data_IF_696916684966
#
_entry.id   IF_696916684966
#
_cell.length_a   1.000
_cell.length_b   1.000
_cell.length_c   1.000
_cell.angle_alpha   90.00
_cell.angle_beta   90.00
_cell.angle_gamma   90.00
#
_symmetry.space_group_name_H-M   'P 1'
#
loop_
_entity.id
_entity.type
_entity.pdbx_description
1 polymer ?
#
# COMPACT_ATOMS: atom_id res chain seq x y z
N UNK A 1 49.45 60.56 -27.72
CA UNK A 1 49.12 59.06 -27.71
C UNK A 1 48.58 58.44 -26.70
N UNK A 2 47.96 57.61 -26.47
CA UNK A 2 46.26 57.23 -26.92
C UNK A 2 45.92 57.56 -25.72
N UNK A 3 44.75 58.08 -25.67
CA UNK A 3 43.34 58.13 -24.77
C UNK A 3 42.72 56.78 -25.24
N UNK A 4 42.81 55.91 -23.66
CA UNK A 4 42.00 55.26 -23.47
C UNK A 4 40.49 55.03 -23.78
N UNK A 5 39.64 55.26 -24.97
CA UNK A 5 38.44 55.22 -24.61
C UNK A 5 38.13 53.78 -24.21
N UNK A 6 37.54 53.81 -23.39
CA UNK A 6 37.18 52.50 -22.60
C UNK A 6 35.55 52.22 -23.32
N UNK A 7 35.66 51.18 -24.12
CA UNK A 7 34.62 50.77 -24.88
C UNK A 7 33.08 50.97 -24.27
N UNK A 8 32.37 51.82 -24.30
CA UNK A 8 31.14 51.83 -24.16
C UNK A 8 30.44 50.62 -24.00
N UNK A 9 30.14 49.95 -22.78
CA UNK A 9 29.39 48.94 -22.51
C UNK A 9 27.83 49.52 -22.62
N UNK A 10 27.82 48.60 -23.77
CA UNK A 10 26.37 48.70 -24.73
C UNK A 10 25.13 47.86 -23.73
N UNK A 11 23.81 48.30 -23.68
CA UNK A 11 23.05 47.89 -23.08
C UNK A 11 22.58 46.94 -24.01
N UNK A 12 21.62 46.02 -23.63
CA UNK A 12 21.21 44.78 -24.65
C UNK A 12 19.75 45.44 -24.55
N UNK A 13 18.56 44.69 -24.97
CA UNK A 13 17.58 44.86 -25.49
C UNK A 13 17.19 43.62 -25.47
N UNK A 14 16.31 43.06 -24.45
CA UNK A 14 15.50 41.63 -24.54
C UNK A 14 13.97 41.89 -24.05
N UNK A 15 13.40 41.08 -24.90
CA UNK A 15 11.59 41.15 -25.06
C UNK A 15 11.25 42.48 -24.73
N UNK A 16 11.70 43.12 -25.18
CA UNK A 16 11.22 45.23 -25.16
C UNK A 16 11.83 45.42 -24.29
N UNK A 17 12.67 45.33 -23.50
CA UNK A 17 12.90 46.16 -22.01
C UNK A 17 14.60 45.90 -22.31
N UNK A 18 14.83 47.43 -21.54
CA UNK A 18 16.66 47.08 -22.22
C UNK A 18 17.40 47.05 -20.81
N UNK A 19 18.63 46.11 -20.78
CA UNK A 19 19.57 45.17 -19.71
C UNK A 19 20.40 46.71 -19.23
N UNK A 20 20.67 46.66 -18.57
CA UNK A 20 22.27 46.89 -18.38
C UNK A 20 23.73 45.61 -18.25
N UNK A 21 24.31 46.66 -19.09
CA UNK A 21 25.41 46.09 -19.31
C UNK A 21 25.95 45.47 -17.93
N UNK A 22 26.52 44.18 -18.55
CA UNK A 22 26.85 42.79 -17.54
C UNK A 22 25.20 41.60 -16.43
N UNK A 23 24.22 42.75 -16.99
CA UNK A 23 23.20 41.74 -15.88
C UNK A 23 22.98 40.44 -16.21
N UNK A 24 22.69 39.75 -15.11
CA UNK A 24 22.07 38.54 -15.70
C UNK A 24 21.15 38.38 -15.43
N UNK A 25 19.97 37.21 -15.39
CA UNK A 25 18.64 36.79 -15.53
C UNK A 25 18.45 35.10 -16.06
N UNK A 26 17.12 35.07 -15.21
CA UNK A 26 16.80 33.79 -15.54
C UNK A 26 15.22 33.58 -16.15
N UNK A 27 15.34 33.37 -17.61
CA UNK A 27 14.25 33.29 -18.06
C UNK A 27 13.29 31.98 -17.96
N UNK A 28 11.84 31.93 -18.26
CA UNK A 28 11.15 30.80 -17.97
C UNK A 28 11.70 29.65 -18.97
N UNK A 29 11.73 28.12 -18.55
CA UNK A 29 12.26 27.32 -18.85
C UNK A 29 13.86 27.01 -18.86
N UNK A 30 14.01 27.52 -17.71
CA UNK A 30 15.86 27.25 -17.21
C UNK A 30 16.57 27.79 -18.05
N UNK A 31 16.39 28.78 -18.97
CA UNK A 31 17.50 29.79 -18.80
C UNK A 31 18.39 30.79 -18.50
N UNK A 32 19.47 30.49 -18.68
CA UNK A 32 20.69 31.48 -17.71
C UNK A 32 20.84 32.34 -18.96
N UNK A 33 20.57 33.30 -19.17
CA UNK A 33 21.10 34.94 -19.79
C UNK A 33 21.54 35.80 -19.37
N UNK A 34 22.41 36.54 -20.05
CA UNK A 34 23.01 37.84 -19.69
C UNK A 34 23.84 38.80 -20.52
N UNK A 35 23.79 39.94 -20.51
CA UNK A 35 23.85 41.10 -21.54
C UNK A 35 25.12 41.26 -21.53
N UNK A 36 26.00 40.76 -22.80
CA UNK A 36 27.47 40.94 -23.15
C UNK A 36 27.27 41.77 -24.02
N UNK A 37 28.38 42.71 -24.56
CA UNK A 37 28.82 43.76 -25.40
C UNK A 37 27.26 44.20 -25.94
N UNK A 38 26.31 44.26 -25.37
CA UNK A 38 25.59 44.79 -26.38
C UNK A 38 24.48 43.58 -26.60
N UNK A 39 25.01 42.39 -26.91
CA UNK A 39 24.27 40.52 -27.07
C UNK A 39 23.64 40.38 -25.64
N UNK A 40 22.23 39.57 -25.63
CA UNK A 40 21.60 39.04 -25.13
C UNK A 40 22.57 37.34 -25.26
N UNK A 41 23.04 36.45 -24.33
CA UNK A 41 23.40 35.17 -23.97
C UNK A 41 22.68 34.74 -23.35
N UNK A 42 21.64 33.41 -23.83
CA UNK A 42 20.78 32.62 -23.20
C UNK A 42 21.24 31.39 -23.34
N UNK A 43 21.83 30.67 -22.16
CA UNK A 43 22.07 29.25 -22.03
C UNK A 43 21.13 28.54 -21.23
N UNK A 44 21.11 26.85 -22.17
CA UNK A 44 20.02 26.37 -20.81
C UNK A 44 21.13 25.50 -19.66
N UNK A 45 20.02 25.86 -18.96
CA UNK A 45 20.70 25.83 -17.07
C UNK A 45 20.00 23.92 -17.04
N UNK A 46 21.68 23.08 -17.12
CA UNK A 46 21.13 22.00 -16.57
C UNK A 46 21.17 21.97 -15.14
N UNK A 47 20.17 21.28 -14.76
CA UNK A 47 19.93 21.00 -12.90
C UNK A 47 20.15 19.03 -12.77
N UNK A 48 21.27 18.96 -12.11
CA UNK A 48 21.78 18.00 -11.32
C UNK A 48 20.51 17.56 -10.42
N UNK A 49 20.03 16.48 -10.23
CA UNK A 49 19.01 16.10 -9.43
C UNK A 49 18.55 14.45 -8.39
N UNK A 50 20.00 14.20 -7.89
CA UNK A 50 20.26 13.02 -7.58
C UNK A 50 19.62 12.35 -6.17
N UNK A 51 17.90 12.85 -6.84
CA UNK A 51 16.82 12.28 -5.56
C UNK A 51 15.78 11.90 -6.26
N UNK A 52 15.03 11.31 -5.29
CA UNK A 52 13.68 10.39 -5.56
C UNK A 52 12.12 11.58 -5.84
N UNK A 53 12.43 12.35 -4.60
CA UNK A 53 11.36 13.19 -4.07
C UNK A 53 11.54 14.60 -3.79
N UNK A 54 12.41 15.48 -4.97
CA UNK A 54 13.08 16.82 -5.28
C UNK A 54 11.92 18.00 -4.74
N UNK A 55 12.51 19.14 -3.88
CA UNK A 55 11.22 20.05 -3.68
C UNK A 55 11.08 20.66 -5.15
N UNK A 56 9.74 21.18 -5.03
CA UNK A 56 9.99 22.26 -6.32
C UNK A 56 11.00 23.30 -6.23
N UNK A 57 11.25 24.07 -7.35
CA UNK A 57 12.05 25.47 -7.44
C UNK A 57 11.38 26.45 -6.89
N UNK A 58 12.08 26.91 -6.00
CA UNK A 58 11.87 27.86 -4.93
C UNK A 58 10.85 29.71 -5.85
N UNK A 59 10.03 29.86 -5.54
CA UNK A 59 9.39 31.12 -6.51
C UNK A 59 10.70 31.91 -7.01
N UNK A 60 10.89 31.73 -8.60
CA UNK A 60 11.60 32.81 -9.39
C UNK A 60 12.81 31.65 -9.35
N UNK A 61 13.27 30.41 -9.05
CA UNK A 61 14.20 29.51 -9.16
C UNK A 61 14.22 29.03 -10.28
N UNK A 62 15.54 28.19 -10.79
CA UNK A 62 15.12 27.13 -11.78
C UNK A 62 15.09 25.88 -11.14
N UNK A 63 16.28 25.62 -10.58
CA UNK A 63 16.73 23.62 -10.04
C UNK A 63 15.26 23.31 -8.80
N UNK A 64 14.58 22.38 -8.72
CA UNK A 64 14.53 21.68 -8.09
C UNK A 64 15.39 21.61 -6.80
N UNK A 65 15.49 20.93 -5.42
CA UNK A 65 16.22 20.98 -4.61
C UNK A 65 15.81 19.64 -3.71
N UNK A 66 17.51 18.90 -2.81
CA UNK A 66 16.93 17.86 -2.38
C UNK A 66 17.51 17.99 -0.82
N UNK A 67 17.17 19.57 -0.73
CA UNK A 67 17.11 20.10 0.83
C UNK A 67 15.93 19.40 1.67
N UNK A 68 15.24 18.78 1.10
CA UNK A 68 14.15 17.98 1.78
C UNK A 68 13.24 17.31 0.51
N UNK A 69 11.67 16.87 0.82
CA UNK A 69 10.82 15.77 0.08
C UNK A 69 10.12 16.77 -0.83
N UNK A 70 9.49 16.25 -1.53
CA UNK A 70 7.84 16.12 -1.69
C UNK A 70 7.45 15.41 -2.11
N UNK A 71 6.67 15.29 -0.98
CA UNK A 71 5.52 13.55 -0.80
C UNK A 71 3.63 13.82 -0.69
N UNK A 72 2.97 13.48 -1.73
CA UNK A 72 1.75 13.60 -2.17
C UNK A 72 1.27 15.29 -2.21
N UNK A 73 2.16 15.86 -2.33
CA UNK A 73 1.86 17.13 -2.45
C UNK A 73 2.32 18.40 -1.83
N UNK A 74 2.90 17.46 -0.26
CA UNK A 74 3.02 17.91 0.99
C UNK A 74 4.43 18.20 0.76
N UNK A 75 5.55 19.31 1.56
CA UNK A 75 6.69 19.96 1.53
C UNK A 75 6.87 19.03 2.87
N UNK A 76 8.01 18.18 2.51
CA UNK A 76 8.64 17.34 4.02
C UNK A 76 10.26 18.22 4.20
N UNK A 77 10.46 18.44 5.63
CA UNK A 77 12.09 19.01 6.03
C UNK A 77 12.72 17.65 6.05
N UNK A 78 14.28 18.20 5.78
CA UNK A 78 15.09 16.84 6.09
C UNK A 78 14.71 16.55 7.30
N UNK A 79 14.48 14.96 7.59
CA UNK A 79 14.65 14.27 9.35
C UNK A 79 12.88 14.25 8.83
N UNK A 80 12.08 14.75 8.66
CA UNK A 80 11.16 14.49 9.24
C UNK A 80 10.06 13.17 8.69
N UNK A 81 9.20 12.65 9.98
CA UNK A 81 8.96 11.28 9.81
C UNK A 81 7.45 11.88 10.14
N UNK A 82 6.79 10.71 9.26
CA UNK A 82 5.13 10.80 8.60
C UNK A 82 4.67 9.45 8.95
N UNK A 83 3.42 10.15 8.86
CA UNK A 83 2.31 8.47 8.96
C UNK A 83 1.34 8.92 7.29
N UNK A 84 1.86 7.50 6.29
CA UNK A 84 1.03 7.90 5.49
C UNK A 84 -0.05 7.66 5.40
N UNK A 85 -1.30 8.27 4.33
CA UNK A 85 -2.60 8.67 4.14
C UNK A 85 -3.48 6.81 4.15
N UNK A 86 -2.89 6.00 4.05
CA UNK A 86 -3.62 4.87 3.43
C UNK A 86 -3.55 3.93 4.27
N UNK A 87 -3.71 4.23 5.68
CA UNK A 87 -4.41 3.95 7.02
C UNK A 87 -3.49 2.38 7.28
N UNK A 88 -2.58 1.84 6.22
CA UNK A 88 -1.80 0.73 6.75
C UNK A 88 -0.28 1.14 7.93
N UNK A 89 -0.42 2.14 8.79
CA UNK A 89 0.45 2.60 9.38
C UNK A 89 2.13 2.53 8.83
N UNK A 90 2.08 2.74 7.77
CA UNK A 90 3.07 3.13 7.04
C UNK A 90 3.86 3.97 7.48
N UNK A 91 5.00 4.08 8.01
CA UNK A 91 6.00 5.34 8.47
C UNK A 91 6.50 5.94 7.55
N UNK A 92 7.03 6.79 7.26
CA UNK A 92 7.62 7.08 6.24
C UNK A 92 8.55 8.25 6.64
N UNK A 93 9.92 8.41 6.44
CA UNK A 93 11.09 9.50 6.85
C UNK A 93 11.42 10.16 5.14
N UNK A 94 11.92 11.52 5.48
CA UNK A 94 12.27 12.36 4.28
C UNK A 94 13.64 12.08 4.98
N UNK A 95 14.91 11.63 4.03
CA UNK A 95 16.58 11.64 3.77
C UNK A 95 16.70 12.31 2.72
N UNK A 96 17.66 13.01 2.50
CA UNK A 96 18.38 13.81 1.12
C UNK A 96 17.34 13.77 0.13
N UNK A 97 15.92 14.35 0.14
CA UNK A 97 15.04 14.26 -0.94
C UNK A 97 14.59 13.21 -1.52
N UNK A 98 14.86 12.15 -0.47
CA UNK A 98 14.19 10.59 -1.06
C UNK A 98 13.41 10.21 0.78
N UNK A 99 12.02 10.09 -0.16
CA UNK A 99 10.97 9.48 1.12
C UNK A 99 11.40 7.82 1.43
N UNK A 100 11.63 7.22 2.36
CA UNK A 100 11.74 5.78 2.70
C UNK A 100 10.88 5.43 3.27
N UNK A 101 9.68 4.44 3.09
CA UNK A 101 8.53 4.19 3.63
C UNK A 101 8.99 2.93 4.34
N UNK A 102 8.20 2.32 5.77
CA UNK A 102 8.19 1.37 6.34
C UNK A 102 6.97 0.74 6.44
N UNK A 103 6.39 -0.11 6.22
CA UNK A 103 5.10 -1.07 6.46
C UNK A 103 5.17 -1.95 7.02
N UNK A 104 4.71 -2.05 8.69
CA UNK A 104 4.99 -3.44 9.20
C UNK A 104 4.19 -4.35 8.74
N UNK A 105 4.94 -5.45 8.39
CA UNK A 105 4.42 -6.95 8.22
C UNK A 105 3.65 -7.55 8.82
N UNK A 106 2.22 -7.49 8.65
CA UNK A 106 1.22 -8.35 10.08
C UNK A 106 1.67 -9.58 9.98
N UNK A 107 1.57 -10.49 11.30
CA UNK A 107 1.65 -11.55 11.36
C UNK A 107 0.52 -12.72 10.50
N UNK A 108 0.77 -13.54 9.89
CA UNK A 108 -0.47 -14.49 9.64
C UNK A 108 -0.71 -15.13 10.77
N UNK A 109 -1.70 -15.18 11.66
CA UNK A 109 -2.30 -16.12 12.75
C UNK A 109 -2.98 -15.39 13.57
N UNK A 110 -3.92 -16.47 14.29
CA UNK A 110 -5.36 -16.02 15.66
C UNK A 110 -4.72 -14.58 16.39
N UNK A 111 -5.81 -13.55 16.10
CA UNK A 111 -5.89 -12.70 17.16
C UNK A 111 -7.11 -12.76 17.79
N UNK A 112 -7.24 -12.31 18.89
CA UNK A 112 -8.00 -12.37 19.82
C UNK A 112 -9.38 -11.04 19.15
N UNK A 113 -10.40 -11.39 19.32
CA UNK A 113 -11.48 -11.10 18.58
C UNK A 113 -11.48 -9.42 18.67
N UNK A 114 -10.95 -8.76 19.52
CA UNK A 114 -11.06 -7.31 19.97
C UNK A 114 -9.83 -6.70 20.32
N UNK A 115 -9.07 -5.97 19.04
CA UNK A 115 -7.70 -5.44 19.17
C UNK A 115 -8.63 -3.87 18.96
N UNK A 116 -8.32 -2.81 19.75
CA UNK A 116 -8.58 -1.44 19.10
C UNK A 116 -8.17 -1.35 17.40
N UNK A 117 -8.35 -0.10 16.36
CA UNK A 117 -7.48 -0.04 15.55
C UNK A 117 -6.25 0.49 15.53
N UNK A 118 -5.31 -0.44 16.13
CA UNK A 118 -4.13 0.00 15.85
C UNK A 118 -3.92 -1.00 14.57
N UNK A 119 -3.77 -0.13 13.58
CA UNK A 119 -2.64 -0.93 12.72
C UNK A 119 -2.35 -1.97 11.95
N UNK A 120 -2.51 -2.89 12.51
CA UNK A 120 -2.87 -4.40 12.35
C UNK A 120 -4.17 -4.52 12.65
N UNK A 121 -5.15 -4.20 11.68
CA UNK A 121 -6.73 -4.94 11.81
C UNK A 121 -6.09 -6.62 11.13
N UNK A 122 -6.00 -7.64 11.91
CA UNK A 122 -5.32 -9.15 11.99
C UNK A 122 -6.30 -9.90 10.83
N UNK A 123 -6.33 -9.78 9.91
CA UNK A 123 -7.26 -10.55 8.92
C UNK A 123 -7.43 -11.89 9.52
N UNK A 124 -8.23 -12.25 9.53
CA UNK A 124 -8.96 -13.64 10.57
C UNK A 124 -8.54 -14.72 9.37
N UNK A 125 -7.50 -15.34 9.95
CA UNK A 125 -6.33 -16.67 9.13
C UNK A 125 -7.99 -17.73 8.54
N UNK A 126 -7.86 -17.40 6.88
CA UNK A 126 -8.98 -18.66 6.23
C UNK A 126 -8.44 -20.01 6.39
N UNK A 127 -9.78 -20.78 6.00
CA UNK A 127 -9.00 -22.09 5.99
C UNK A 127 -8.86 -22.31 4.50
N UNK A 128 -8.25 -23.20 3.67
CA UNK A 128 -7.85 -24.36 2.49
C UNK A 128 -8.19 -25.47 2.93
N UNK A 129 -9.32 -26.07 2.12
CA UNK A 129 -9.98 -27.38 2.38
C UNK A 129 -11.08 -27.72 1.14
N UNK A 130 -9.76 -29.17 0.34
CA UNK A 130 -10.66 -29.51 -0.59
C UNK A 130 -10.50 -28.45 -1.46
N UNK A 131 -9.59 -27.74 -1.83
CA UNK A 131 -9.96 -26.61 -3.00
C UNK A 131 -10.71 -25.29 -2.40
N UNK A 132 -11.94 -25.36 -1.42
CA UNK A 132 -12.47 -24.41 -1.22
C UNK A 132 -12.00 -23.46 -0.18
N UNK A 133 -12.20 -22.29 -0.17
CA UNK A 133 -11.54 -21.54 0.88
C UNK A 133 -13.00 -20.73 2.19
N UNK A 134 -12.30 -20.87 3.26
CA UNK A 134 -13.77 -21.05 4.30
C UNK A 134 -13.10 -19.84 5.35
N UNK A 135 -13.97 -18.88 5.26
CA UNK A 135 -13.53 -17.68 6.78
C UNK A 135 -13.72 -17.99 7.80
N UNK A 136 -12.85 -17.59 8.82
CA UNK A 136 -12.51 -18.05 10.34
C UNK A 136 -14.36 -17.86 10.78
N UNK A 137 -14.17 -18.76 11.25
CA UNK A 137 -15.30 -19.37 12.29
C UNK A 137 -16.42 -19.87 11.33
N UNK A 138 -16.03 -20.14 9.96
CA UNK A 138 -17.36 -20.87 9.10
C UNK A 138 -17.78 -22.46 9.57
N UNK A 139 -18.54 -23.02 9.94
CA UNK A 139 -18.99 -24.21 9.93
C UNK A 139 -19.61 -24.56 8.38
N UNK A 140 -18.96 -26.07 8.23
CA UNK A 140 -19.31 -26.40 6.74
C UNK A 140 -19.21 -28.35 7.03
N UNK A 141 -20.08 -28.77 6.28
CA UNK A 141 -19.80 -30.24 6.10
C UNK A 141 -19.50 -30.51 4.85
N UNK A 142 -17.87 -31.12 4.67
CA UNK A 142 -17.43 -31.62 3.65
C UNK A 142 -18.12 -32.30 2.49
N UNK A 143 -19.63 -33.26 2.68
CA UNK A 143 -20.34 -33.57 1.72
C UNK A 143 -21.46 -33.66 1.81
N UNK A 144 -21.94 -32.45 2.59
CA UNK A 144 -22.95 -31.91 2.52
C UNK A 144 -24.46 -32.84 3.05
N UNK A 145 -23.47 -33.65 4.22
CA UNK A 145 -24.57 -34.19 5.09
C UNK A 145 -24.27 -33.81 6.76
N UNK A 146 -25.16 -33.95 7.31
CA UNK A 146 -25.38 -34.26 8.58
C UNK A 146 -24.34 -34.71 9.63
N UNK A 147 -23.50 -35.47 9.25
CA UNK A 147 -22.57 -36.71 9.68
C UNK A 147 -21.34 -35.66 10.04
N UNK A 148 -20.90 -34.85 9.18
CA UNK A 148 -19.37 -34.23 9.04
C UNK A 148 -20.03 -32.57 9.25
N UNK A 149 -19.20 -32.38 10.57
CA UNK A 149 -19.04 -30.61 10.82
C UNK A 149 -17.75 -30.60 11.21
N UNK A 150 -17.08 -29.29 9.55
CA UNK A 150 -16.01 -28.78 10.17
C UNK A 150 -16.09 -27.66 10.40
N UNK A 151 -15.41 -26.85 11.64
CA UNK A 151 -14.92 -25.29 11.66
C UNK A 151 -13.67 -24.83 11.35
N UNK A 152 -13.41 -23.59 10.77
CA UNK A 152 -12.58 -23.40 10.46
C UNK A 152 -11.58 -22.03 11.48
N UNK A 153 -10.75 -22.83 12.44
CA UNK A 153 -10.21 -21.97 13.53
C UNK A 153 -8.91 -21.81 13.10
N UNK A 154 -8.45 -20.32 13.07
CA UNK A 154 -6.82 -20.27 12.82
C UNK A 154 -6.00 -20.36 11.86
N UNK A 155 -6.67 -20.57 10.58
CA UNK A 155 -6.54 -21.55 9.34
C UNK A 155 -6.41 -22.90 9.39
N UNK A 156 -6.46 -23.23 10.46
CA UNK A 156 -6.82 -24.76 10.54
C UNK A 156 -8.14 -25.60 10.49
N UNK A 157 -8.52 -26.15 9.72
CA UNK A 157 -9.77 -27.27 9.52
C UNK A 157 -10.04 -28.22 10.58
N UNK A 158 -10.82 -27.89 11.77
CA UNK A 158 -11.14 -28.77 12.73
C UNK A 158 -12.23 -29.81 12.60
N UNK A 159 -12.01 -31.16 12.23
CA UNK A 159 -13.59 -31.66 12.14
C UNK A 159 -14.30 -32.87 13.17
N UNK A 160 -15.30 -32.39 13.11
CA UNK A 160 -15.94 -34.19 14.18
C UNK A 160 -17.26 -34.37 13.64
N UNK A 161 -17.31 -35.66 14.04
CA UNK A 161 -18.13 -36.40 13.56
C UNK A 161 -20.15 -36.54 14.54
N UNK A 162 -20.78 -36.44 13.93
CA UNK A 162 -22.01 -36.85 14.87
C UNK A 162 -21.94 -38.47 15.62
N UNK A 163 -22.31 -37.81 16.98
CA UNK A 163 -22.11 -39.37 17.75
C UNK A 163 -23.57 -40.11 17.59
N UNK A 164 -23.40 -41.68 17.18
CA UNK A 164 -23.92 -42.60 17.04
C UNK A 164 -24.61 -42.94 18.41
N UNK A 165 -26.26 -42.82 18.26
CA UNK A 165 -26.91 -43.79 19.09
C UNK A 165 -26.23 -45.68 19.19
N UNK A 166 -26.56 -45.99 21.10
CA UNK A 166 -26.34 -47.31 20.94
C UNK A 166 -27.68 -47.60 20.97
N UNK A 167 -27.54 -48.64 20.08
CA UNK A 167 -28.78 -49.60 19.53
C UNK A 167 -28.84 -50.80 20.52
N UNK A 168 -30.18 -50.72 21.06
CA UNK A 168 -30.57 -52.13 21.82
C UNK A 168 -31.14 -53.08 21.10
N UNK A 169 -30.44 -54.00 19.47
CA UNK A 169 -31.58 -54.68 18.80
C UNK A 169 -30.39 -55.21 17.85
N UNK A 170 -30.01 -56.73 17.89
CA UNK A 170 -29.29 -57.32 16.95
C UNK A 170 -28.97 -56.84 15.65
N UNK A 171 -27.37 -57.14 15.35
CA UNK A 171 -26.94 -56.52 14.08
C UNK A 171 -28.32 -56.93 12.67
N UNK A 172 -28.93 -58.04 12.77
CA UNK A 172 -29.79 -58.51 11.91
C UNK A 172 -31.17 -57.34 11.37
N UNK A 173 -31.23 -56.89 12.51
CA UNK A 173 -32.01 -55.59 12.56
C UNK A 173 -31.88 -54.04 12.34
N UNK A 174 -30.39 -54.10 12.24
CA UNK A 174 -30.02 -52.50 12.12
C UNK A 174 -30.54 -52.08 10.73
N UNK A 175 -30.33 -51.36 10.28
CA UNK A 175 -30.32 -50.75 9.15
C UNK A 175 -29.60 -49.38 9.13
N UNK A 176 -29.52 -48.97 7.54
CA UNK A 176 -28.80 -47.67 7.28
C UNK A 176 -29.74 -47.11 6.58
N UNK A 177 -30.59 -45.82 6.68
CA UNK A 177 -31.27 -44.88 5.94
C UNK A 177 -30.32 -44.19 5.00
N UNK A 178 -30.82 -43.92 3.69
CA UNK A 178 -30.18 -43.17 2.60
C UNK A 178 -30.11 -41.69 3.08
N UNK A 179 -28.82 -40.95 3.56
CA UNK A 179 -28.66 -39.47 4.33
C UNK A 179 -28.58 -39.92 5.13
N UNK A 180 -28.53 -41.04 6.47
CA UNK A 180 -28.59 -40.85 7.67
C UNK A 180 -27.26 -41.40 8.40
N UNK A 181 -26.11 -40.88 9.03
CA UNK A 181 -24.91 -41.04 9.67
C UNK A 181 -25.33 -42.59 10.25
N UNK A 182 -26.46 -42.64 11.09
CA UNK A 182 -26.46 -43.61 12.36
C UNK A 182 -27.22 -44.82 11.83
N UNK A 183 -27.00 -46.08 12.12
CA UNK A 183 -28.03 -47.24 12.05
C UNK A 183 -29.50 -46.61 12.86
N UNK A 184 -30.17 -47.58 12.32
CA UNK A 184 -31.39 -47.82 13.01
C UNK A 184 -31.94 -49.00 13.03
N UNK A 185 -32.62 -49.63 14.43
CA UNK A 185 -33.57 -50.71 14.52
C UNK A 185 -34.96 -50.56 13.86
N UNK A 186 -35.38 -51.42 13.34
CA UNK A 186 -36.49 -51.64 12.52
C UNK A 186 -37.25 -51.58 13.21
N UNK A 187 -38.56 -50.82 12.81
CA UNK A 187 -39.62 -50.87 14.13
C UNK A 187 -40.80 -52.39 13.68
N UNK A 188 -40.78 -52.76 14.83
CA UNK A 188 -41.43 -53.92 14.78
C UNK A 188 -42.91 -53.64 13.95
N UNK A 189 -43.49 -54.61 13.22
CA UNK A 189 -44.68 -54.27 12.40
C UNK A 189 -46.07 -54.14 12.89
N UNK A 190 -47.04 -53.07 12.86
CA UNK A 190 -47.90 -52.62 13.68
C UNK A 190 -48.80 -53.92 13.52
N UNK A 191 -49.57 -54.10 15.15
CA UNK A 191 -50.62 -55.48 15.09
C UNK A 191 -51.74 -54.97 14.27
N UNK A 192 -51.79 -56.26 12.87
CA UNK A 192 -52.98 -56.07 12.24
C UNK A 192 -54.50 -56.37 13.13
N UNK A 193 -54.57 -55.27 13.33
CA UNK A 193 -56.12 -55.61 14.07
C UNK A 193 -57.14 -55.82 13.02
#
# INVERSE_FOLDING_TARGET
>A
APGTSTPSASHCWHRGVPREPGAHWMEPGCRNCSCQGGRVLCEATSCSVPCSHPLPAPAGGCCPSCAGCLHEGVARAEGDVFSSSDGNCTICICLAGNVSCLSPECPPGSCPSASPPDCCSCQPAKCSFRGHTYAHGARFSPDGDDCTTCICQGGEVECSFAPCPVLDCPQHQRHLSPGHCCFTCRDPPAPSG
#
